data_IF_498394342231
#
_entry.id   IF_498394342231
#
_cell.length_a   1.000
_cell.length_b   1.000
_cell.length_c   1.000
_cell.angle_alpha   90.00
_cell.angle_beta   90.00
_cell.angle_gamma   90.00
#
_symmetry.space_group_name_H-M   'P 1'
#
loop_
_entity.id
_entity.type
_entity.pdbx_description
1 polymer ?
#
# COMPACT_ATOMS: atom_id res chain seq x y z
N UNK A 1 -6.04 -14.92 10.94
CA UNK A 1 -5.69 -14.25 11.14
C UNK A 1 -5.14 -13.09 10.37
N UNK A 2 -5.72 -11.95 10.18
CA UNK A 2 -5.11 -10.87 9.35
C UNK A 2 -4.07 -9.87 9.53
N UNK A 3 -3.09 -10.34 8.91
CA UNK A 3 -1.50 -9.37 8.92
C UNK A 3 -2.37 -8.11 8.52
N UNK A 4 -2.08 -6.73 9.03
CA UNK A 4 -2.81 -5.56 9.42
C UNK A 4 -1.68 -4.74 8.54
N UNK A 5 -2.03 -3.71 7.97
CA UNK A 5 -1.06 -2.88 6.56
C UNK A 5 -0.22 -1.59 7.88
N UNK A 6 0.92 -2.00 8.56
CA UNK A 6 1.69 -1.22 9.66
C UNK A 6 2.90 -1.24 8.92
N UNK A 7 3.01 0.37 9.25
CA UNK A 7 4.54 0.81 8.57
C UNK A 7 4.45 1.96 8.99
N UNK A 8 3.78 3.36 8.99
CA UNK A 8 3.69 4.88 10.01
C UNK A 8 2.20 4.91 9.92
N UNK A 9 0.99 4.79 9.69
CA UNK A 9 -0.17 5.27 10.18
C UNK A 9 -0.80 3.44 10.73
N UNK A 10 -1.49 3.52 11.65
CA UNK A 10 -2.14 2.95 12.41
C UNK A 10 -3.82 2.71 11.76
N UNK A 11 -3.73 1.25 11.68
CA UNK A 11 -4.97 0.62 11.20
C UNK A 11 -5.88 0.58 12.50
N UNK A 12 -7.13 1.27 12.46
CA UNK A 12 -7.42 1.28 13.47
C UNK A 12 -9.11 0.81 13.07
N UNK A 13 -9.39 0.70 12.18
CA UNK A 13 -10.98 0.28 11.57
C UNK A 13 -10.79 -0.81 10.47
N UNK A 14 -11.05 -2.06 10.03
CA UNK A 14 -11.29 -3.06 8.93
C UNK A 14 -12.53 -3.33 9.12
N UNK A 15 -12.77 -3.20 7.93
CA UNK A 15 -14.05 -3.22 7.19
C UNK A 15 -14.09 -4.63 6.55
N UNK A 16 -14.94 -5.95 6.43
CA UNK A 16 -15.23 -6.90 5.66
C UNK A 16 -16.49 -6.58 5.10
N UNK A 17 -16.52 -6.93 3.47
CA UNK A 17 -17.48 -7.11 2.95
C UNK A 17 -17.74 -8.28 2.22
N UNK A 18 -19.17 -9.31 2.10
CA UNK A 18 -18.89 -10.04 1.48
C UNK A 18 -19.48 -10.18 0.35
N UNK A 19 -19.52 -11.23 -0.45
CA UNK A 19 -20.02 -11.41 -2.29
C UNK A 19 -21.29 -10.29 -1.90
N UNK A 20 -22.58 -10.24 -1.26
CA UNK A 20 -23.77 -9.78 -0.99
C UNK A 20 -24.02 -7.97 -1.22
N UNK A 21 -22.22 -7.80 -0.59
CA UNK A 21 -22.23 -6.37 -0.16
C UNK A 21 -22.41 -5.89 1.09
N UNK A 22 -22.67 -7.02 1.86
CA UNK A 22 -23.21 -6.77 3.43
C UNK A 22 -21.66 -6.62 3.84
N UNK A 23 -21.51 -5.54 4.91
CA UNK A 23 -20.46 -4.93 5.02
C UNK A 23 -19.96 -5.20 6.73
N UNK A 24 -19.42 -5.64 7.90
CA UNK A 24 -18.98 -5.64 8.78
C UNK A 24 -17.43 -4.81 9.51
N UNK A 25 -17.84 -3.89 10.35
CA UNK A 25 -16.50 -3.23 10.55
C UNK A 25 -15.81 -3.67 12.16
N UNK A 26 -14.73 -3.47 12.07
CA UNK A 26 -14.00 -3.97 13.63
C UNK A 26 -12.68 -3.22 13.82
N UNK A 27 -12.82 -2.72 15.10
CA UNK A 27 -11.94 -1.84 15.57
C UNK A 27 -10.72 -3.06 15.96
N UNK A 28 -9.65 -2.83 14.92
CA UNK A 28 -8.25 -2.78 15.44
C UNK A 28 -7.66 -2.61 16.40
N UNK A 29 -7.55 -3.14 17.59
CA UNK A 29 -7.41 -2.71 19.17
C UNK A 29 -6.30 -4.04 19.41
N UNK A 30 -6.58 -4.99 18.86
CA UNK A 30 -4.79 -6.29 19.88
C UNK A 30 -4.61 -6.69 18.59
N UNK A 31 -3.38 -6.24 17.73
CA UNK A 31 -2.83 -6.92 16.90
C UNK A 31 -1.79 -7.44 17.91
N UNK A 32 -1.36 -8.74 17.56
CA UNK A 32 -0.64 -9.79 17.74
C UNK A 32 1.39 -8.92 17.23
N UNK A 33 2.25 -9.35 18.40
CA UNK A 33 3.67 -9.24 17.66
C UNK A 33 4.34 -9.29 16.01
N UNK A 34 3.66 -10.27 15.34
CA UNK A 34 3.87 -10.41 13.97
C UNK A 34 2.83 -9.24 13.23
N UNK A 35 1.79 -8.19 13.75
CA UNK A 35 0.74 -7.73 13.32
C UNK A 35 0.12 -8.36 12.21
N UNK A 36 -0.70 -9.45 13.08
CA UNK A 36 -1.63 -9.88 13.31
C UNK A 36 -2.67 -9.58 13.56
N UNK A 37 -3.77 -9.45 13.38
CA UNK A 37 -5.46 -9.35 13.82
C UNK A 37 -6.38 -10.24 14.07
N UNK A 38 -6.76 -10.78 15.24
CA UNK A 38 -7.45 -12.04 15.26
C UNK A 38 -9.34 -11.61 14.84
N UNK A 39 -9.90 -12.11 13.45
CA UNK A 39 -11.09 -12.15 13.35
C UNK A 39 -11.74 -12.79 13.95
N UNK A 40 -11.41 -14.43 13.81
CA UNK A 40 -12.00 -15.78 14.22
C UNK A 40 -13.22 -16.10 15.49
N UNK A 41 -13.27 -14.83 16.25
CA UNK A 41 -14.26 -15.06 16.98
C UNK A 41 -15.63 -13.71 17.04
N UNK A 42 -15.22 -13.24 15.60
CA UNK A 42 -15.86 -11.51 15.54
C UNK A 42 -16.85 -12.03 14.20
N UNK A 43 -16.57 -12.72 13.09
CA UNK A 43 -16.98 -12.60 12.20
C UNK A 43 -17.00 -14.15 11.83
N UNK A 44 -18.08 -14.69 10.88
CA UNK A 44 -17.88 -16.25 10.37
C UNK A 44 -18.30 -16.04 8.90
N UNK A 45 -16.80 -16.79 8.41
CA UNK A 45 -16.67 -17.55 6.84
C UNK A 45 -17.47 -18.31 6.38
N UNK A 46 -18.09 -18.10 5.50
CA UNK A 46 -19.10 -19.09 4.39
C UNK A 46 -18.06 -20.03 3.66
N UNK A 47 -18.37 -21.12 3.57
CA UNK A 47 -17.38 -21.99 2.53
C UNK A 47 -18.02 -21.23 0.94
N UNK A 48 -17.11 -20.93 0.20
CA UNK A 48 -17.34 -20.58 -1.19
C UNK A 48 -17.98 -19.22 -1.73
N UNK A 49 -18.08 -18.30 0.00
CA UNK A 49 -18.44 -17.13 -0.22
C UNK A 49 -17.29 -16.15 -0.50
N UNK A 50 -16.70 -15.01 -1.58
CA UNK A 50 -15.70 -14.37 -1.38
C UNK A 50 -16.19 -13.00 -0.62
N UNK A 51 -14.73 -12.76 0.07
CA UNK A 51 -14.56 -11.80 1.12
C UNK A 51 -13.71 -10.49 0.49
N UNK A 52 -13.96 -9.07 0.60
CA UNK A 52 -12.99 -8.16 0.30
C UNK A 52 -12.51 -7.32 2.15
N UNK A 53 -11.58 -7.06 2.58
CA UNK A 53 -10.91 -6.51 3.72
C UNK A 53 -10.40 -5.14 3.04
N UNK A 54 -10.94 -3.96 3.78
CA UNK A 54 -10.42 -2.80 3.72
C UNK A 54 -10.21 -2.48 4.98
N UNK A 55 -9.06 -1.71 4.77
CA UNK A 55 -8.26 -1.00 6.18
C UNK A 55 -8.60 0.34 6.07
N UNK A 56 -8.25 0.61 7.03
CA UNK A 56 -8.97 2.51 7.41
C UNK A 56 -7.98 2.91 8.85
N UNK A 57 -7.67 4.57 8.75
CA UNK A 57 -6.92 4.80 9.39
C UNK A 57 -7.78 5.04 10.99
N UNK A 58 -8.79 5.56 10.63
CA UNK A 58 -10.35 5.89 11.38
C UNK A 58 -10.60 4.83 12.63
N UNK A 59 -11.10 5.24 13.43
CA UNK A 59 -11.77 4.06 14.24
C UNK A 59 -13.07 3.42 13.79
N UNK A 60 -13.62 2.97 14.26
CA UNK A 60 -15.25 1.97 13.57
C UNK A 60 -16.28 3.48 14.18
N UNK A 61 -16.91 3.43 13.55
CA UNK A 61 -18.41 4.73 14.06
C UNK A 61 -19.63 3.58 14.14
N UNK A 62 -19.62 2.12 13.44
CA UNK A 62 -20.87 1.80 13.86
C UNK A 62 -20.31 0.33 13.28
N UNK A 63 -21.31 -0.78 13.46
CA UNK A 63 -20.78 -1.95 13.73
C UNK A 63 -20.95 -2.47 11.78
N UNK A 64 -21.22 -1.12 11.01
CA UNK A 64 -20.80 -1.65 9.34
C UNK A 64 -19.82 -0.82 8.50
N UNK A 65 -19.24 0.47 9.40
CA UNK A 65 -19.19 1.38 9.20
C UNK A 65 -17.68 2.12 9.71
N UNK A 66 -17.00 2.14 9.11
CA UNK A 66 -15.43 3.36 9.67
C UNK A 66 -15.62 4.95 9.92
N UNK A 67 -15.26 5.56 10.55
CA UNK A 67 -15.58 7.20 11.22
C UNK A 67 -15.33 8.21 9.76
N UNK A 68 -14.31 7.57 9.09
CA UNK A 68 -14.04 8.40 7.83
C UNK A 68 -13.67 7.00 6.49
N UNK A 69 -14.28 6.86 5.73
CA UNK A 69 -14.13 5.81 4.68
C UNK A 69 -13.37 6.37 3.12
N UNK A 70 -12.84 8.09 3.14
CA UNK A 70 -12.76 8.47 2.31
C UNK A 70 -10.98 8.07 1.47
N UNK A 71 -10.03 7.43 2.38
CA UNK A 71 -8.83 7.18 1.97
C UNK A 71 -8.88 5.81 2.67
N UNK A 72 -9.04 4.59 2.45
CA UNK A 72 -8.77 3.18 2.78
C UNK A 72 -6.95 3.46 2.62
N UNK A 73 -6.67 2.47 3.69
CA UNK A 73 -4.69 1.70 4.09
C UNK A 73 -4.72 0.80 2.96
N UNK A 74 -5.51 -0.31 2.46
CA UNK A 74 -5.10 -0.89 1.79
C UNK A 74 -7.02 -1.43 1.67
N UNK A 75 -6.61 -2.58 0.31
CA UNK A 75 -7.47 -3.64 0.64
C UNK A 75 -6.96 -4.88 -0.18
N UNK A 76 -7.69 -6.02 0.05
CA UNK A 76 -7.93 -7.34 -1.15
C UNK A 76 -9.20 -7.10 -2.29
N UNK A 77 -8.24 -7.81 -3.00
CA UNK A 77 -9.09 -8.20 -4.27
C UNK A 77 -10.11 -9.02 -3.35
N UNK A 78 -11.25 -9.77 -4.25
CA UNK A 78 -12.36 -10.58 -3.26
C UNK A 78 -11.83 -11.74 -2.91
N UNK A 79 -11.39 -12.26 -1.97
CA UNK A 79 -10.52 -13.68 -1.65
C UNK A 79 -11.70 -14.64 -1.50
N UNK A 80 -11.76 -15.82 -2.17
CA UNK A 80 -12.67 -17.04 -1.90
C UNK A 80 -12.55 -17.67 -0.63
N UNK A 81 -13.12 -18.30 0.02
CA UNK A 81 -13.15 -18.73 1.35
C UNK A 81 -12.78 -20.60 1.03
N UNK A 82 -11.96 -20.68 1.69
CA UNK A 82 -11.52 -22.33 1.58
C UNK A 82 -11.17 -22.61 3.07
N UNK A 83 -12.33 -23.58 3.87
CA UNK A 83 -12.40 -23.87 5.12
C UNK A 83 -11.34 -25.16 4.83
N UNK A 84 -10.98 -25.87 4.32
CA UNK A 84 -9.75 -26.51 4.20
C UNK A 84 -8.26 -25.58 4.71
N UNK A 85 -8.51 -24.17 4.94
CA UNK A 85 -7.56 -23.75 4.61
C UNK A 85 -8.30 -22.65 6.40
N UNK A 86 -6.87 -22.08 7.23
CA UNK A 86 -8.11 -20.89 8.05
C UNK A 86 -8.12 -20.01 7.39
N UNK A 87 -9.41 -19.70 6.68
CA UNK A 87 -9.94 -18.43 5.80
C UNK A 87 -10.11 -17.09 6.25
N UNK A 88 -9.28 -16.71 7.64
CA UNK A 88 -8.79 -15.37 8.58
C UNK A 88 -7.27 -15.56 8.02
N UNK A 89 -6.69 -16.37 7.61
CA UNK A 89 -4.83 -16.73 7.32
C UNK A 89 -4.78 -15.88 5.93
N UNK A 90 -4.86 -14.17 6.12
CA UNK A 90 -4.43 -13.18 5.12
C UNK A 90 -3.02 -12.80 5.13
N UNK A 91 -2.18 -12.64 4.51
CA UNK A 91 -1.03 -12.31 5.08
C UNK A 91 -0.75 -10.76 3.91
N UNK A 92 0.34 -10.01 4.09
CA UNK A 92 0.44 -8.68 3.33
C UNK A 92 0.42 -8.65 2.22
N UNK A 93 1.07 -9.71 1.22
CA UNK A 93 1.34 -9.78 0.50
C UNK A 93 0.12 -9.93 -0.53
N UNK A 94 -1.09 -10.43 -0.24
CA UNK A 94 -2.73 -10.78 -0.28
C UNK A 94 -3.22 -9.14 -0.67
N UNK A 95 -2.91 -8.29 -0.24
CA UNK A 95 -3.32 -6.88 -0.45
C UNK A 95 -1.96 -5.21 -0.92
N UNK A 96 -0.77 -6.48 -1.38
CA UNK A 96 0.12 -5.48 -1.67
C UNK A 96 0.42 -5.85 -3.25
N UNK A 97 0.97 -4.57 -3.46
CA UNK A 97 1.94 -5.42 -4.91
C UNK A 97 3.25 -5.01 -4.88
N UNK A 98 3.89 -5.76 -6.02
CA UNK A 98 5.01 -5.27 -6.80
C UNK A 98 5.19 -3.54 -7.42
N UNK A 99 6.26 -3.17 -7.26
CA UNK A 99 6.29 -1.88 -8.32
C UNK A 99 7.23 -2.77 -8.98
N UNK A 100 7.30 -1.84 -10.37
CA UNK A 100 8.23 -1.70 -11.60
C UNK A 100 8.50 -0.16 -11.95
N UNK A 101 9.66 -0.18 -11.70
CA UNK A 101 9.83 1.43 -11.43
C UNK A 101 10.85 1.85 -12.68
N UNK A 102 10.65 2.66 -13.91
CA UNK A 102 11.75 2.94 -14.73
C UNK A 102 12.10 3.70 -14.36
N UNK A 103 13.44 3.78 -14.38
CA UNK A 103 14.51 4.36 -13.80
C UNK A 103 15.42 5.38 -14.74
N UNK A 104 15.53 6.41 -14.46
CA UNK A 104 16.76 6.73 -14.97
C UNK A 104 18.30 6.43 -14.53
N UNK A 105 19.11 6.25 -16.01
CA UNK A 105 20.42 5.13 -15.97
C UNK A 105 21.30 5.75 -15.16
N UNK A 106 21.02 7.12 -14.70
CA UNK A 106 22.51 7.41 -13.42
C UNK A 106 21.86 7.33 -11.95
N UNK A 107 20.52 7.34 -12.09
CA UNK A 107 19.62 6.86 -10.38
C UNK A 107 20.28 5.74 -9.27
N UNK A 108 20.42 6.38 -8.67
CA UNK A 108 21.29 5.86 -6.85
C UNK A 108 20.31 5.68 -5.95
N UNK A 109 19.51 6.41 -5.96
CA UNK A 109 18.02 6.30 -4.76
C UNK A 109 17.05 6.68 -5.41
N UNK A 110 15.82 6.06 -5.02
CA UNK A 110 14.57 6.07 -5.87
C UNK A 110 13.69 6.29 -4.24
N UNK A 111 13.08 7.24 -4.53
CA UNK A 111 12.43 8.20 -2.91
C UNK A 111 10.84 8.21 -3.36
N UNK A 112 9.58 7.41 -2.91
CA UNK A 112 8.56 7.60 -3.22
C UNK A 112 7.82 8.34 -2.25
N UNK A 113 7.36 9.04 -2.42
CA UNK A 113 6.01 10.07 -1.42
C UNK A 113 4.42 9.64 -1.91
N UNK A 114 3.90 9.19 -0.60
CA UNK A 114 1.88 9.24 -0.86
C UNK A 114 1.37 10.36 0.06
N UNK A 115 0.64 11.32 -1.08
CA UNK A 115 0.10 12.12 -0.35
C UNK A 115 -1.61 12.29 -0.80
N UNK A 116 -2.20 12.90 0.46
CA UNK A 116 -3.92 12.66 0.08
C UNK A 116 -4.47 13.70 -1.05
N UNK A 117 -3.63 14.99 -1.10
CA UNK A 117 -4.23 16.33 -2.08
C UNK A 117 -2.90 16.49 -3.39
N UNK A 118 -2.80 16.83 -4.31
CA UNK A 118 -1.96 17.27 -4.89
C UNK A 118 -1.22 18.53 -3.97
N UNK A 119 -2.18 19.57 -3.62
CA UNK A 119 -1.77 20.68 -3.65
C UNK A 119 -0.90 20.68 -2.38
N UNK A 120 -0.80 19.40 -1.62
CA UNK A 120 -0.31 19.43 -0.36
C UNK A 120 0.89 18.80 -0.11
N UNK A 121 1.82 19.33 -0.88
CA UNK A 121 3.47 18.49 -1.45
C UNK A 121 4.09 18.97 -0.09
N UNK A 122 3.85 19.89 1.00
CA UNK A 122 4.98 19.89 1.80
C UNK A 122 4.32 18.84 2.98
N UNK A 123 3.25 17.87 3.25
CA UNK A 123 2.79 17.43 4.14
C UNK A 123 2.23 15.59 3.60
N UNK A 124 3.44 14.73 3.21
CA UNK A 124 3.88 13.86 2.73
C UNK A 124 2.96 12.89 4.04
N UNK A 125 2.23 12.04 4.23
CA UNK A 125 1.82 10.93 4.79
C UNK A 125 2.62 9.96 5.13
N UNK A 126 3.59 9.46 4.18
CA UNK A 126 4.11 8.48 3.98
C UNK A 126 5.28 8.66 2.92
N UNK A 127 6.69 8.56 3.29
CA UNK A 127 7.94 8.78 2.18
C UNK A 127 8.60 7.16 2.62
N UNK A 128 8.84 6.53 1.68
CA UNK A 128 10.00 5.35 1.43
C UNK A 128 10.92 5.97 0.29
N UNK A 129 12.22 4.99 0.92
CA UNK A 129 13.73 5.01 0.69
C UNK A 129 14.11 4.33 -0.23
N UNK A 130 14.80 4.34 -1.24
CA UNK A 130 15.24 2.73 -1.27
C UNK A 130 16.33 2.80 -2.21
N UNK A 131 17.55 2.43 -1.96
CA UNK A 131 18.64 2.15 -2.94
C UNK A 131 18.67 1.23 -3.73
N UNK A 132 18.51 1.99 -5.22
CA UNK A 132 18.88 1.80 -6.56
C UNK A 132 20.17 0.76 -6.93
N UNK A 133 19.92 -0.51 -6.54
CA UNK A 133 21.25 -1.31 -6.33
C UNK A 133 21.27 -2.27 -8.35
N UNK A 134 20.34 -2.92 -8.47
CA UNK A 134 20.50 -3.08 -10.20
C UNK A 134 18.83 -2.53 -10.42
N UNK A 135 18.97 -2.76 -11.76
CA UNK A 135 17.71 -2.41 -12.45
C UNK A 135 17.87 -3.58 -13.72
N UNK A 136 16.65 -3.98 -14.16
CA UNK A 136 16.84 -4.97 -14.83
C UNK A 136 17.15 -4.57 -16.45
N UNK A 137 17.31 -5.38 -17.66
CA UNK A 137 18.03 -4.80 -19.05
C UNK A 137 17.06 -4.34 -20.01
N UNK A 138 15.58 -3.63 -19.32
CA UNK A 138 14.48 -2.91 -19.95
C UNK A 138 14.48 -1.69 -18.62
N UNK A 139 15.54 -1.62 -17.61
CA UNK A 139 16.13 -0.43 -16.82
C UNK A 139 14.65 0.17 -15.93
N UNK A 140 14.22 -1.11 -15.28
CA UNK A 140 13.47 -1.09 -14.58
C UNK A 140 13.79 -1.04 -12.66
N UNK A 141 13.53 -1.13 -12.18
CA UNK A 141 13.65 -1.58 -11.08
C UNK A 141 12.39 -1.52 -9.65
N UNK A 142 12.37 -3.00 -9.22
CA UNK A 142 11.52 -3.49 -8.59
C UNK A 142 11.51 -3.66 -6.92
N UNK A 143 10.34 -3.14 -7.01
CA UNK A 143 10.29 -3.09 -5.06
C UNK A 143 8.71 -4.23 -4.70
N UNK A 144 9.30 -5.16 -4.02
CA UNK A 144 8.86 -6.42 -3.78
C UNK A 144 6.91 -5.93 -2.51
N UNK A 145 6.30 -6.64 -2.65
CA UNK A 145 5.20 -6.23 -1.64
C UNK A 145 5.12 -4.71 -1.45
N UNK A 146 4.96 -4.00 -2.21
CA UNK A 146 4.83 -2.35 -1.64
C UNK A 146 3.09 -2.16 -1.30
N UNK A 147 2.88 -1.31 -0.01
CA UNK A 147 1.65 -1.04 0.30
C UNK A 147 1.15 0.44 -0.36
N UNK A 148 0.08 0.24 -1.05
CA UNK A 148 -0.01 0.86 -1.86
C UNK A 148 -1.59 1.40 -1.33
N UNK A 149 -1.75 2.52 -1.16
CA UNK A 149 -3.19 2.99 -0.02
C UNK A 149 -3.95 4.00 -0.73
N UNK A 150 -5.39 3.37 -1.59
CA UNK A 150 -6.06 3.45 -2.50
C UNK A 150 -6.89 5.37 -1.79
N UNK A 151 -7.01 5.87 -2.69
CA UNK A 151 -6.84 7.62 -2.33
C UNK A 151 -5.93 8.43 -2.42
N UNK A 152 -4.72 7.59 -2.32
CA UNK A 152 -3.59 8.26 -2.02
C UNK A 152 -2.97 8.70 -3.54
N UNK A 153 -2.35 9.82 -3.55
CA UNK A 153 -1.19 9.85 -4.55
C UNK A 153 0.19 9.62 -4.93
N UNK A 154 0.44 9.13 -5.54
CA UNK A 154 2.13 8.65 -5.47
C UNK A 154 2.88 10.07 -5.97
N UNK A 155 4.56 10.11 -5.59
CA UNK A 155 5.40 10.84 -6.18
C UNK A 155 6.87 10.20 -6.13
N UNK A 156 7.45 10.40 -7.38
CA UNK A 156 8.38 9.45 -7.62
C UNK A 156 9.54 10.49 -7.75
N UNK A 157 11.06 10.05 -6.88
CA UNK A 157 11.89 10.82 -6.83
C UNK A 157 13.22 10.13 -7.35
N UNK A 158 13.73 10.62 -8.27
CA UNK A 158 15.10 9.57 -8.26
C UNK A 158 16.42 10.86 -7.94
N UNK A 159 17.16 10.44 -7.54
CA UNK A 159 18.27 10.89 -7.09
C UNK A 159 19.97 10.45 -7.96
N UNK A 160 20.69 11.32 -8.71
CA UNK A 160 21.81 10.76 -9.00
C UNK A 160 23.07 11.30 -7.97
N UNK A 161 24.07 10.75 -7.63
CA UNK A 161 24.80 11.56 -6.84
C UNK A 161 25.27 12.69 -7.28
N UNK A 162 25.65 13.79 -6.89
CA UNK A 162 26.72 14.99 -7.16
C UNK A 162 27.10 15.35 -5.58
N UNK A 163 27.17 15.00 -4.42
CA UNK A 163 27.38 15.56 -3.34
C UNK A 163 28.96 15.14 -2.31
N UNK A 164 28.61 13.94 -2.83
CA UNK A 164 29.94 13.49 -1.86
C UNK A 164 29.75 12.55 -0.85
N UNK A 165 28.12 12.72 -0.08
CA UNK A 165 27.78 12.13 1.26
C UNK A 165 27.55 10.84 1.39
N UNK A 166 28.04 10.34 2.08
CA UNK A 166 27.62 8.51 2.17
C UNK A 166 26.73 8.48 2.57
N UNK A 167 25.33 9.03 2.64
CA UNK A 167 24.06 8.75 1.87
C UNK A 167 23.78 9.11 0.74
N UNK A 168 23.32 8.22 -0.10
CA UNK A 168 22.82 8.03 -1.83
C UNK A 168 21.85 8.48 -2.05
N UNK A 169 20.86 8.87 -1.07
CA UNK A 169 19.36 9.70 -0.76
C UNK A 169 19.78 10.94 0.23
N UNK A 170 20.87 11.34 0.08
CA UNK A 170 20.92 12.64 1.30
C UNK A 170 21.32 13.70 -0.10
N UNK A 171 20.51 13.49 -1.32
CA UNK A 171 21.28 14.67 -2.03
C UNK A 171 20.12 15.26 -2.61
N UNK A 172 19.88 16.83 -3.42
CA UNK A 172 18.97 17.07 -3.99
C UNK A 172 18.16 16.00 -5.20
N UNK A 173 16.94 15.83 -5.23
CA UNK A 173 16.36 14.81 -6.07
C UNK A 173 16.24 15.53 -7.52
N UNK A 174 17.43 15.13 -8.39
CA UNK A 174 17.20 15.49 -10.01
C UNK A 174 16.52 15.23 -10.73
N UNK A 175 15.37 14.27 -10.33
CA UNK A 175 14.18 14.15 -11.60
C UNK A 175 13.05 13.73 -10.67
N UNK A 176 11.89 15.28 -10.75
CA UNK A 176 10.64 14.78 -10.45
C UNK A 176 9.46 14.56 -11.81
N UNK A 177 8.48 14.04 -10.92
CA UNK A 177 6.76 14.38 -11.41
C UNK A 177 6.68 12.41 -11.62
N UNK A 178 4.98 11.84 -11.66
CA UNK A 178 4.31 13.28 -11.81
C UNK A 178 3.33 12.21 -10.64
N UNK A 179 1.74 13.17 -10.21
CA UNK A 179 0.83 12.43 -9.31
C UNK A 179 0.34 11.14 -9.99
N UNK A 180 0.69 9.94 -9.47
CA UNK A 180 -0.18 8.94 -9.61
C UNK A 180 -1.22 7.99 -8.69
N UNK A 181 -2.02 7.91 -9.49
CA UNK A 181 -3.40 7.12 -8.45
C UNK A 181 -2.97 5.81 -8.44
N UNK A 182 -2.79 5.11 -7.24
CA UNK A 182 -2.48 3.95 -6.46
C UNK A 182 -3.35 2.88 -7.82
N UNK A 183 -2.85 2.02 -7.73
CA UNK A 183 -3.30 0.57 -8.91
C UNK A 183 -2.81 -0.67 -8.13
N UNK A 184 -3.55 -1.19 -7.26
CA UNK A 184 -3.61 -2.21 -6.56
C UNK A 184 -4.36 -3.31 -7.93
N UNK A 185 -5.21 -3.37 -8.71
CA UNK A 185 -5.22 -4.08 -9.49
C UNK A 185 -4.29 -4.95 -10.60
N UNK A 186 -3.40 -4.11 -10.91
CA UNK A 186 -2.11 -4.47 -11.50
C UNK A 186 -1.03 -5.21 -10.65
N UNK A 187 -0.30 -5.95 -10.61
CA UNK A 187 0.59 -6.47 -10.16
C UNK A 187 1.98 -7.52 -10.99
N UNK A 188 2.81 -6.43 -11.07
CA UNK A 188 3.14 -5.28 -10.52
C UNK A 188 2.78 -4.38 -11.16
N UNK A 189 2.38 -3.25 -10.41
CA UNK A 189 2.20 -1.61 -11.21
C UNK A 189 3.56 -1.41 -11.82
N UNK A 190 3.26 -1.51 -13.10
CA UNK A 190 4.28 -0.69 -13.61
C UNK A 190 4.28 0.69 -13.93
N UNK A 191 5.17 1.19 -13.55
CA UNK A 191 5.23 2.50 -13.55
C UNK A 191 6.53 3.39 -14.23
N UNK A 192 6.34 4.58 -14.93
CA UNK A 192 7.60 5.37 -15.88
C UNK A 192 7.01 6.43 -15.97
N UNK A 193 7.67 6.88 -14.56
CA UNK A 193 7.23 8.33 -14.23
C UNK A 193 7.81 9.58 -15.35
N UNK A 194 9.32 9.13 -15.68
CA UNK A 194 9.50 9.72 -16.85
C UNK A 194 9.19 10.36 -18.28
N UNK A 195 8.28 9.61 -18.83
CA UNK A 195 8.21 9.48 -20.12
C UNK A 195 6.53 10.48 -20.73
N UNK A 196 6.07 10.98 -19.21
CA UNK A 196 4.76 11.88 -19.19
C UNK A 196 5.03 13.40 -19.07
N UNK A 197 5.46 13.81 -20.65
CA UNK A 197 5.38 15.70 -21.22
C UNK A 197 4.08 15.72 -21.61
N UNK A 198 3.07 16.18 -20.98
CA UNK A 198 1.86 16.98 -21.49
C UNK A 198 1.59 18.48 -21.68
#
# INVERSE_FOLDING_TARGET
MIQVPIYLVETKCLKIIDQNRISQAFSVDNIDQNGYYNVGGNYLAQEGFTYSFYFYPNSIFNATNCSSEQYDLAYTNPLTTDITKNPWEIERSVYSVGLMIKMPSSALCLQINAFTSPDDVGSHIYSSQFLVDNTDDNGYFHVKNYLVYQGLMYYFFAATNETGTSDPCAVTFDHSRDYLSADITNDPWVVDPWTYNK
#
